data_IF_966951445393
#
_entry.id   IF_966951445393
#
_cell.length_a   1.000
_cell.length_b   1.000
_cell.length_c   1.000
_cell.angle_alpha   90.00
_cell.angle_beta   90.00
_cell.angle_gamma   90.00
#
_symmetry.space_group_name_H-M   'P 1'
#
loop_
_entity.id
_entity.type
_entity.pdbx_description
1 polymer ?
#
# COMPACT_ATOMS: atom_id res chain seq x y z
N UNK A 1 -4.84 -15.88 6.58
CA UNK A 1 -5.93 -14.97 8.54
C UNK A 1 -6.07 -13.55 8.45
N UNK A 2 -6.55 -13.40 9.81
CA UNK A 2 -6.39 -11.57 9.89
C UNK A 2 -5.13 -11.59 11.00
N UNK A 3 -4.03 -10.90 10.99
CA UNK A 3 -3.24 -10.73 11.64
C UNK A 3 -3.05 -9.45 12.47
N UNK A 4 -2.85 -9.37 13.78
CA UNK A 4 -2.59 -8.11 14.23
C UNK A 4 -1.73 -7.27 14.28
N UNK A 5 -1.62 -5.95 14.06
CA UNK A 5 -0.39 -5.02 13.26
C UNK A 5 0.95 -5.45 13.93
N UNK A 6 0.95 -5.25 15.79
CA UNK A 6 1.78 -5.63 16.23
C UNK A 6 2.59 -6.91 16.03
N UNK A 7 2.02 -7.76 15.49
CA UNK A 7 2.64 -8.80 15.05
C UNK A 7 3.62 -8.95 13.98
N UNK A 8 3.45 -7.69 12.97
CA UNK A 8 4.64 -7.12 12.28
C UNK A 8 4.10 -7.99 11.02
N UNK A 9 3.38 -8.63 10.91
CA UNK A 9 3.10 -10.04 9.81
C UNK A 9 2.30 -8.87 8.25
N UNK A 10 1.57 -7.98 8.63
CA UNK A 10 1.05 -7.36 8.16
C UNK A 10 1.21 -5.71 8.13
N UNK A 11 1.84 -4.89 7.26
CA UNK A 11 2.77 -3.62 7.13
C UNK A 11 1.60 -2.66 6.76
N UNK A 12 1.11 -1.72 7.54
CA UNK A 12 0.21 -0.46 6.65
C UNK A 12 1.30 0.28 6.47
N UNK A 13 1.03 1.24 5.29
CA UNK A 13 1.42 2.68 5.47
C UNK A 13 0.63 3.99 5.51
N UNK A 14 -0.32 3.55 5.87
CA UNK A 14 -1.54 5.25 5.78
C UNK A 14 -2.29 4.64 7.05
N UNK A 15 -2.54 5.82 8.22
CA UNK A 15 -3.72 6.05 8.99
C UNK A 15 -4.75 5.67 8.27
N UNK A 16 -5.72 5.06 9.52
CA UNK A 16 -7.27 4.96 9.11
C UNK A 16 -8.17 5.83 9.85
N UNK A 17 -9.37 6.34 9.35
CA UNK A 17 -9.91 6.99 9.71
C UNK A 17 -11.33 6.05 10.65
N UNK A 18 -11.56 6.55 12.16
CA UNK A 18 -12.75 5.74 12.28
C UNK A 18 -14.20 5.82 11.97
N UNK A 19 -14.54 7.22 11.44
CA UNK A 19 -15.69 6.66 10.47
C UNK A 19 -15.89 6.05 9.72
N UNK A 20 -14.98 5.81 8.76
CA UNK A 20 -15.00 4.72 7.31
C UNK A 20 -14.38 3.51 8.22
N UNK A 21 -14.17 3.00 9.24
CA UNK A 21 -13.66 2.02 9.52
C UNK A 21 -15.33 1.20 10.09
N UNK A 22 -16.06 2.39 10.68
CA UNK A 22 -17.32 1.79 11.10
C UNK A 22 -18.36 1.82 10.30
N UNK A 23 -18.16 2.32 9.22
CA UNK A 23 -18.98 2.01 7.84
C UNK A 23 -18.58 0.65 7.43
N UNK A 24 -17.73 0.17 7.27
CA UNK A 24 -17.23 -1.07 6.80
C UNK A 24 -17.41 -2.32 7.48
N UNK A 25 -17.21 -2.24 8.74
CA UNK A 25 -17.62 -3.05 9.80
C UNK A 25 -19.52 -3.37 10.21
N UNK A 26 -20.15 -2.19 9.48
CA UNK A 26 -21.76 -2.24 9.58
C UNK A 26 -21.89 -2.97 8.20
N UNK A 27 -21.50 -2.43 7.34
CA UNK A 27 -20.93 -3.33 6.25
C UNK A 27 -20.78 -5.06 6.41
N UNK A 28 -20.01 -4.99 6.86
CA UNK A 28 -19.35 -6.53 7.11
C UNK A 28 -20.86 -7.36 8.13
N UNK A 29 -21.51 -6.85 9.46
CA UNK A 29 -22.16 -7.32 10.36
C UNK A 29 -23.65 -7.46 9.17
N UNK A 30 -24.26 -6.55 8.41
CA UNK A 30 -25.05 -6.68 7.81
C UNK A 30 -24.88 -7.79 6.79
N UNK A 31 -23.66 -8.47 5.83
CA UNK A 31 -23.53 -9.04 4.97
C UNK A 31 -22.95 -10.20 5.35
N UNK A 32 -22.36 -10.06 6.12
CA UNK A 32 -21.59 -11.63 6.54
C UNK A 32 -20.15 -12.14 5.42
N UNK A 33 -20.12 -10.68 4.52
CA UNK A 33 -19.23 -10.84 3.22
C UNK A 33 -17.65 -9.53 3.19
N UNK A 34 -16.89 -10.70 2.58
CA UNK A 34 -15.81 -9.43 2.15
C UNK A 34 -15.76 -8.98 0.56
N UNK A 35 -16.54 -8.07 -0.02
CA UNK A 35 -16.98 -7.39 -1.03
C UNK A 35 -16.32 -7.08 -2.04
N UNK A 36 -14.47 -6.70 -1.57
CA UNK A 36 -14.03 -6.28 -2.42
C UNK A 36 -12.19 -6.72 -1.38
N UNK A 37 -11.27 -7.61 -2.58
CA UNK A 37 -10.45 -7.81 -1.93
C UNK A 37 -9.49 -6.65 -1.77
N UNK A 38 -8.77 -6.83 -0.46
CA UNK A 38 -7.67 -5.73 0.04
C UNK A 38 -6.51 -6.04 -0.74
N UNK A 39 -5.24 -5.15 -1.51
CA UNK A 39 -4.37 -5.54 -2.32
C UNK A 39 -2.97 -5.26 -1.31
N UNK A 40 -2.66 -6.48 -1.91
CA UNK A 40 -1.10 -6.37 -1.12
C UNK A 40 0.04 -6.80 -1.65
N UNK A 41 1.34 -6.54 -1.12
CA UNK A 41 2.02 -6.75 -1.93
C UNK A 41 3.20 -8.00 -1.28
N UNK A 42 4.05 -8.48 -1.33
CA UNK A 42 5.32 -9.16 -0.69
C UNK A 42 6.40 -9.65 -1.75
N UNK A 43 7.30 -10.08 -0.82
CA UNK A 43 9.12 -10.15 -1.45
C UNK A 43 9.25 -11.38 -1.50
N UNK A 44 9.23 -11.39 -2.85
CA UNK A 44 9.85 -13.27 -3.40
C UNK A 44 11.59 -13.02 -4.37
N UNK A 45 12.19 -12.72 -3.97
CA UNK A 45 13.43 -11.88 -4.88
C UNK A 45 14.23 -12.92 -5.38
N UNK A 46 13.29 -14.41 -4.43
CA UNK A 46 14.38 -15.92 -4.77
C UNK A 46 13.19 -16.68 -5.57
N UNK A 47 12.12 -16.28 -6.10
CA UNK A 47 11.19 -17.01 -6.94
C UNK A 47 10.77 -18.25 -6.17
N UNK A 48 10.96 -17.98 -5.27
CA UNK A 48 10.21 -19.29 -4.25
C UNK A 48 8.61 -19.97 -4.72
N UNK A 49 7.82 -19.01 -4.74
CA UNK A 49 6.45 -19.43 -5.15
C UNK A 49 6.35 -19.47 -6.59
N UNK A 50 7.62 -19.21 -7.34
CA UNK A 50 7.40 -19.33 -8.85
C UNK A 50 6.98 -20.72 -9.78
N UNK A 51 7.42 -21.96 -9.08
CA UNK A 51 7.11 -23.00 -9.28
C UNK A 51 6.00 -23.45 -8.92
N UNK A 52 5.19 -23.43 -7.92
CA UNK A 52 3.79 -23.12 -7.17
C UNK A 52 2.64 -22.95 -8.49
N UNK A 53 2.80 -21.17 -8.97
CA UNK A 53 2.33 -20.78 -9.72
C UNK A 53 2.22 -21.05 -11.23
N UNK A 54 3.43 -21.46 -11.45
CA UNK A 54 3.85 -22.11 -13.00
C UNK A 54 2.74 -23.43 -13.12
N UNK A 55 2.92 -24.38 -12.43
CA UNK A 55 2.22 -25.79 -12.09
C UNK A 55 0.89 -25.16 -12.55
N UNK A 56 0.21 -24.36 -11.83
CA UNK A 56 -1.31 -23.78 -11.66
C UNK A 56 -1.39 -23.42 -12.70
N UNK A 57 -0.72 -22.48 -13.26
CA UNK A 57 -0.87 -22.13 -14.67
C UNK A 57 -0.91 -23.11 -16.20
N UNK A 58 -0.63 -24.16 -15.50
CA UNK A 58 -0.20 -25.06 -16.63
C UNK A 58 -1.26 -26.27 -16.78
N UNK A 59 -2.39 -26.06 -15.64
CA UNK A 59 -3.94 -26.29 -15.97
C UNK A 59 -5.19 -25.36 -16.84
N UNK A 60 -6.11 -26.09 -17.32
CA UNK A 60 -7.00 -25.07 -17.66
C UNK A 60 -7.57 -24.00 -16.82
N UNK A 61 -7.46 -22.99 -17.41
CA UNK A 61 -8.04 -21.42 -16.58
C UNK A 61 -9.70 -21.59 -16.37
N UNK A 62 -10.48 -21.54 -15.02
CA UNK A 62 -11.57 -21.05 -14.95
C UNK A 62 -12.35 -20.34 -15.34
N UNK A 63 -11.83 -18.91 -15.82
CA UNK A 63 -11.83 -17.68 -16.67
C UNK A 63 -11.00 -17.77 -17.35
N UNK A 64 -11.26 -16.90 -18.67
CA UNK A 64 -10.32 -16.64 -20.11
C UNK A 64 -10.69 -15.83 -21.02
N UNK A 65 -10.96 -14.84 -20.86
CA UNK A 65 -11.62 -13.60 -21.15
C UNK A 65 -11.04 -12.50 -21.64
N UNK A 66 -11.06 -12.08 -22.88
CA UNK A 66 -10.72 -10.78 -23.62
C UNK A 66 -11.33 -9.31 -22.22
N UNK A 67 -10.22 -8.43 -22.14
CA UNK A 67 -10.79 -7.18 -21.26
C UNK A 67 -10.94 -6.22 -22.33
N UNK A 68 -11.62 -4.83 -22.06
CA UNK A 68 -12.25 -3.95 -22.54
C UNK A 68 -10.90 -2.91 -23.16
N UNK A 69 -9.88 -3.30 -22.73
CA UNK A 69 -8.84 -2.33 -23.18
C UNK A 69 -7.57 -3.20 -23.81
N UNK A 70 -8.06 -4.56 -24.47
CA UNK A 70 -7.39 -5.30 -25.52
C UNK A 70 -6.32 -6.36 -24.81
N UNK A 71 -6.22 -6.01 -23.45
CA UNK A 71 -6.19 -7.48 -22.80
C UNK A 71 -6.27 -8.60 -22.29
N UNK A 72 -6.23 -9.54 -21.61
CA UNK A 72 -7.06 -10.91 -21.11
C UNK A 72 -7.02 -10.84 -19.57
N UNK A 73 -7.91 -11.21 -18.87
CA UNK A 73 -7.67 -11.76 -17.76
C UNK A 73 -8.12 -13.10 -17.59
N UNK A 74 -7.65 -13.75 -16.74
CA UNK A 74 -7.06 -15.16 -16.79
C UNK A 74 -6.83 -15.90 -15.46
N UNK A 75 -8.52 -16.74 -15.13
CA UNK A 75 -7.95 -17.04 -13.79
C UNK A 75 -8.56 -18.64 -13.46
N UNK A 76 -7.38 -18.85 -12.87
CA UNK A 76 -6.74 -20.49 -12.48
C UNK A 76 -7.57 -20.69 -11.10
N UNK A 77 -7.81 -21.90 -10.75
CA UNK A 77 -7.93 -22.11 -9.39
C UNK A 77 -6.82 -23.40 -8.64
N UNK A 78 -6.14 -22.87 -7.57
CA UNK A 78 -5.27 -23.28 -7.40
C UNK A 78 -5.96 -24.66 -5.88
N UNK A 79 -5.82 -25.95 -6.34
CA UNK A 79 -6.15 -26.93 -5.87
C UNK A 79 -5.29 -28.15 -5.35
N UNK A 80 -4.23 -28.26 -5.68
CA UNK A 80 -3.34 -29.07 -5.56
C UNK A 80 -3.07 -28.91 -3.90
N UNK A 81 -3.16 -29.96 -2.91
CA UNK A 81 -2.54 -29.98 -1.84
C UNK A 81 -1.33 -29.47 -1.63
N UNK A 82 -0.51 -29.83 -2.14
CA UNK A 82 1.07 -29.38 -1.81
C UNK A 82 1.57 -27.76 -2.25
N UNK A 83 0.62 -26.92 -2.89
CA UNK A 83 0.52 -25.71 -3.55
C UNK A 83 -0.23 -24.97 -2.23
N UNK A 84 -1.11 -25.16 -1.89
CA UNK A 84 -2.05 -25.06 -0.85
C UNK A 84 -1.18 -25.11 0.55
N UNK A 85 -0.29 -25.81 0.83
CA UNK A 85 0.47 -26.20 2.03
C UNK A 85 1.77 -25.01 1.69
N UNK A 86 2.12 -25.12 0.60
CA UNK A 86 3.64 -24.57 -0.03
C UNK A 86 3.23 -22.69 0.89
N UNK A 87 2.12 -22.24 -0.17
CA UNK A 87 1.66 -20.95 0.17
C UNK A 87 1.80 -20.37 1.72
N UNK A 88 0.70 -20.66 2.56
CA UNK A 88 0.99 -20.31 4.33
C UNK A 88 2.46 -20.57 4.59
N UNK A 89 3.27 -21.79 4.38
CA UNK A 89 4.63 -21.78 5.09
C UNK A 89 5.79 -20.91 4.06
N UNK A 90 5.34 -20.37 3.35
CA UNK A 90 6.00 -19.12 2.32
C UNK A 90 5.92 -17.62 3.51
N UNK A 91 4.89 -17.76 3.88
CA UNK A 91 4.20 -16.06 4.51
C UNK A 91 4.34 -16.50 6.09
N UNK A 92 5.02 -17.41 7.02
CA UNK A 92 5.22 -17.56 8.16
C UNK A 92 6.61 -16.79 8.48
N UNK A 93 7.34 -16.74 7.49
CA UNK A 93 8.87 -15.90 7.60
C UNK A 93 8.69 -14.49 6.63
N UNK A 94 7.92 -14.48 5.85
CA UNK A 94 7.29 -13.21 5.05
C UNK A 94 6.62 -12.40 4.94
N UNK A 95 6.78 -10.96 5.50
CA UNK A 95 6.14 -9.87 5.84
C UNK A 95 5.57 -9.92 4.55
N UNK A 96 3.47 -9.43 4.34
CA UNK A 96 2.54 -8.61 3.76
C UNK A 96 2.76 -7.12 4.05
N UNK A 97 2.97 -6.01 2.96
CA UNK A 97 2.63 -5.08 3.19
C UNK A 97 1.28 -5.12 2.12
N UNK A 98 0.42 -3.70 2.61
CA UNK A 98 -0.62 -3.16 2.36
C UNK A 98 -0.63 -2.49 1.60
N UNK A 99 -0.94 -2.24 0.06
CA UNK A 99 -0.85 -1.22 -1.14
C UNK A 99 -2.41 -1.05 -1.10
N UNK A 100 -3.71 -1.39 -0.70
CA UNK A 100 -4.43 -0.81 -0.66
C UNK A 100 -5.42 -1.22 -0.10
N UNK A 101 -6.60 -0.70 0.51
CA UNK A 101 -7.56 -1.23 1.65
C UNK A 101 -7.38 -1.07 2.91
N UNK A 102 -6.59 -0.27 3.64
CA UNK A 102 -5.80 -0.07 5.12
C UNK A 102 -7.77 0.10 5.71
N UNK A 103 -8.18 0.65 5.52
CA UNK A 103 -9.40 0.62 6.22
C UNK A 103 -10.15 -0.49 6.33
N UNK A 104 -10.21 -1.03 5.36
CA UNK A 104 -10.80 -2.49 4.91
C UNK A 104 -10.51 -3.77 5.85
N UNK A 105 -8.84 -3.59 5.99
CA UNK A 105 -8.17 -4.69 6.98
C UNK A 105 -8.48 -4.47 8.11
N UNK A 106 -8.44 -2.61 8.41
CA UNK A 106 -8.69 -2.40 9.96
C UNK A 106 -9.90 -2.66 10.46
N UNK A 107 -11.40 -2.59 9.19
CA UNK A 107 -12.84 -3.01 9.72
C UNK A 107 -12.81 -4.40 10.12
N UNK A 108 -11.54 -5.02 9.31
CA UNK A 108 -11.65 -6.80 9.32
C UNK A 108 -11.38 -7.40 10.62
N UNK A 109 -10.55 -6.60 10.99
CA UNK A 109 -9.97 -6.54 12.54
C UNK A 109 -10.87 -6.42 13.39
N UNK A 110 -11.84 -5.23 13.27
CA UNK A 110 -12.15 -4.81 14.27
C UNK A 110 -13.96 -5.79 13.99
N UNK A 111 -13.91 -6.41 13.08
CA UNK A 111 -15.79 -7.46 12.94
C UNK A 111 -14.63 -8.33 13.53
N UNK A 112 -13.63 -9.00 13.31
CA UNK A 112 -13.34 -10.62 14.32
C UNK A 112 -13.07 -10.43 15.71
N UNK A 113 -13.04 -9.31 15.96
CA UNK A 113 -12.52 -8.74 17.76
C UNK A 113 -13.68 -8.77 18.20
N UNK A 114 -15.08 -7.85 17.36
CA UNK A 114 -16.41 -8.02 17.92
C UNK A 114 -16.89 -9.31 18.01
N UNK A 115 -17.12 -10.01 16.80
CA UNK A 115 -17.43 -11.11 16.63
C UNK A 115 -17.08 -12.49 17.87
N UNK A 116 -15.80 -12.15 18.27
CA UNK A 116 -15.14 -13.16 18.93
C UNK A 116 -15.64 -12.97 20.66
N UNK A 117 -16.17 -11.50 20.85
CA UNK A 117 -16.84 -11.00 22.62
C UNK A 117 -18.26 -11.44 22.50
N UNK A 118 -18.85 -11.92 21.49
CA UNK A 118 -20.18 -12.40 21.21
C UNK A 118 -20.71 -13.33 22.39
N UNK A 119 -21.40 -12.96 23.23
CA UNK A 119 -21.87 -14.60 24.03
C UNK A 119 -22.63 -15.61 23.65
N UNK A 120 -22.06 -16.67 23.84
CA UNK A 120 -22.22 -18.18 23.12
C UNK A 120 -20.71 -19.14 22.24
N UNK A 121 -20.44 -17.81 22.29
CA UNK A 121 -19.09 -18.27 20.91
C UNK A 121 -17.91 -18.84 22.11
N UNK A 122 -17.78 -20.07 22.55
CA UNK A 122 -16.80 -20.65 23.53
C UNK A 122 -15.84 -20.17 23.86
N UNK A 123 -15.12 -20.02 24.50
CA UNK A 123 -13.87 -19.58 24.83
C UNK A 123 -13.07 -20.00 24.26
N UNK A 124 -11.89 -18.66 23.65
CA UNK A 124 -10.55 -19.00 22.98
C UNK A 124 -10.45 -20.54 22.57
N UNK A 125 -10.82 -20.73 21.01
CA UNK A 125 -10.97 -21.84 20.16
C UNK A 125 -10.43 -20.73 19.04
N UNK A 126 -9.59 -20.55 19.03
CA UNK A 126 -8.49 -20.61 17.65
C UNK A 126 -9.44 -19.57 16.66
N UNK A 127 -9.60 -18.25 16.98
CA UNK A 127 -10.72 -17.12 16.21
C UNK A 127 -10.04 -17.80 14.69
N UNK A 128 -8.42 -17.75 14.19
CA UNK A 128 -7.96 -18.56 13.29
C UNK A 128 -8.70 -19.50 11.98
N UNK A 129 -9.79 -20.16 12.86
CA UNK A 129 -10.65 -21.29 12.52
C UNK A 129 -11.73 -20.95 12.03
N UNK A 130 -12.39 -19.80 12.62
CA UNK A 130 -13.59 -19.26 12.14
C UNK A 130 -13.31 -18.21 10.37
N UNK A 131 -14.81 -18.27 10.19
CA UNK A 131 -14.88 -17.33 8.59
C UNK A 131 -13.98 -16.15 9.22
N UNK A 132 -14.81 -15.30 10.11
CA UNK A 132 -14.59 -13.70 10.15
C UNK A 132 -12.93 -13.96 10.64
N UNK A 133 -12.34 -14.77 11.04
CA UNK A 133 -10.70 -14.76 11.07
C UNK A 133 -9.84 -14.50 9.51
N UNK A 134 -11.02 -14.64 8.86
CA UNK A 134 -10.02 -13.89 7.46
C UNK A 134 -10.43 -12.88 6.82
N UNK A 135 -9.77 -12.43 5.30
CA UNK A 135 -9.93 -11.28 4.58
C UNK A 135 -9.56 -11.76 3.53
N UNK A 136 -10.62 -11.39 2.81
CA UNK A 136 -10.37 -11.54 0.82
C UNK A 136 -8.99 -10.29 0.70
N UNK A 137 -7.81 -10.87 0.11
CA UNK A 137 -6.51 -10.25 -0.26
C UNK A 137 -6.36 -10.52 -1.77
N UNK A 138 -5.54 -9.77 -2.43
CA UNK A 138 -5.17 -9.90 -3.74
C UNK A 138 -3.66 -9.85 -3.14
N UNK A 139 -2.80 -10.76 -3.47
CA UNK A 139 -1.20 -10.40 -3.25
C UNK A 139 -0.48 -10.71 -4.26
N UNK A 140 0.46 -9.66 -4.47
CA UNK A 140 1.38 -9.39 -5.82
C UNK A 140 2.83 -9.23 -5.56
N UNK A 141 3.40 -10.21 -6.13
CA UNK A 141 4.96 -9.93 -5.81
C UNK A 141 5.63 -8.94 -6.36
N UNK A 142 6.25 -8.10 -5.23
CA UNK A 142 7.14 -6.77 -5.48
C UNK A 142 7.80 -7.26 -7.06
N UNK A 143 8.32 -8.18 -6.98
CA UNK A 143 9.18 -8.60 -8.04
C UNK A 143 8.50 -8.51 -9.96
N UNK A 144 7.15 -8.72 -9.79
CA UNK A 144 6.29 -8.27 -10.64
C UNK A 144 6.27 -7.62 -11.87
N UNK A 145 6.57 -7.72 -13.07
CA UNK A 145 6.85 -6.86 -13.81
C UNK A 145 5.33 -5.89 -14.21
N UNK A 146 4.46 -6.46 -13.61
CA UNK A 146 2.96 -5.97 -14.32
C UNK A 146 3.24 -4.98 -12.97
N UNK A 147 3.38 -4.97 -11.69
CA UNK A 147 3.29 -4.03 -10.51
C UNK A 147 3.82 -2.67 -10.64
N UNK A 148 2.94 -1.87 -10.97
CA UNK A 148 3.35 -0.10 -11.56
C UNK A 148 3.41 0.37 -10.18
N UNK A 149 4.30 1.11 -9.29
CA UNK A 149 3.78 2.02 -8.38
C UNK A 149 4.00 3.36 -8.90
N UNK A 150 2.94 4.01 -8.95
CA UNK A 150 2.62 5.49 -9.67
C UNK A 150 3.10 6.62 -8.36
N UNK A 151 3.64 7.58 -8.70
CA UNK A 151 3.47 8.79 -7.91
C UNK A 151 2.09 9.13 -7.24
N UNK A 152 1.44 9.45 -6.05
CA UNK A 152 0.15 9.89 -5.21
C UNK A 152 0.18 11.26 -5.54
N UNK A 153 0.01 12.11 -6.20
CA UNK A 153 0.30 13.65 -6.20
C UNK A 153 -1.00 14.26 -5.04
N UNK A 154 -0.22 14.99 -4.27
CA UNK A 154 -1.17 15.94 -2.67
C UNK A 154 -1.12 17.02 -3.05
N UNK A 155 -2.16 17.79 -3.30
CA UNK A 155 -2.98 19.28 -3.00
C UNK A 155 -3.06 19.61 -1.30
N UNK A 156 -2.72 20.33 -1.55
CA UNK A 156 -2.47 21.41 -0.13
C UNK A 156 -3.60 22.76 -0.83
N UNK A 157 -4.52 22.51 0.18
CA UNK A 157 -5.14 24.03 0.34
C UNK A 157 -5.76 24.79 1.17
N UNK A 158 -5.73 25.45 1.36
CA UNK A 158 -6.58 26.43 3.15
C UNK A 158 -5.47 26.33 3.84
N UNK A 159 -4.06 26.57 3.55
CA UNK A 159 -3.41 27.04 4.66
C UNK A 159 -3.27 28.04 4.92
N UNK A 160 -2.87 28.70 6.09
CA UNK A 160 -2.80 29.99 6.65
C UNK A 160 -1.08 30.08 6.67
N UNK A 161 -0.87 31.24 6.45
CA UNK A 161 0.85 31.63 6.37
C UNK A 161 1.54 31.22 7.58
N UNK A 162 1.25 30.95 8.92
CA UNK A 162 2.45 30.34 9.89
C UNK A 162 2.15 28.69 9.34
N UNK A 163 0.99 27.66 8.88
CA UNK A 163 1.07 26.76 8.15
C UNK A 163 1.95 26.05 7.01
N UNK A 164 1.97 27.27 6.34
CA UNK A 164 2.83 27.49 5.09
C UNK A 164 4.32 27.37 5.69
N UNK A 165 4.74 28.51 6.97
CA UNK A 165 5.91 28.38 7.14
C UNK A 165 6.37 27.39 7.64
N UNK A 166 5.78 26.69 8.38
CA UNK A 166 6.20 25.30 9.02
C UNK A 166 6.57 24.17 8.34
N UNK A 167 5.21 24.11 7.43
CA UNK A 167 5.70 23.23 5.95
C UNK A 167 7.28 23.39 5.34
N UNK A 168 7.43 24.59 5.44
CA UNK A 168 8.49 25.05 4.21
C UNK A 168 9.96 24.90 5.33
N UNK A 169 9.82 24.85 6.69
CA UNK A 169 10.63 24.71 7.77
C UNK A 169 10.91 23.35 7.47
N UNK A 170 9.85 22.37 7.83
CA UNK A 170 10.06 21.02 7.90
C UNK A 170 10.52 20.27 6.49
N UNK A 171 10.37 20.77 5.58
CA UNK A 171 10.87 20.35 4.12
C UNK A 171 11.71 21.03 3.80
N UNK A 172 12.34 22.08 4.05
CA UNK A 172 14.08 22.44 4.43
C UNK A 172 14.79 21.31 5.21
N UNK A 173 14.62 21.19 6.61
CA UNK A 173 15.23 20.19 7.16
C UNK A 173 15.71 18.94 6.24
N UNK A 174 14.85 18.32 5.90
CA UNK A 174 14.79 16.97 5.18
C UNK A 174 15.31 17.06 3.93
N UNK A 175 14.70 18.21 2.81
CA UNK A 175 15.58 18.18 1.29
C UNK A 175 16.04 19.48 0.95
N UNK A 176 16.48 19.28 0.04
CA UNK A 176 17.41 20.58 -0.92
C UNK A 176 16.32 20.66 -1.70
N UNK A 177 16.42 21.69 -2.03
CA UNK A 177 15.34 22.21 -3.21
C UNK A 177 16.38 22.83 -4.48
N UNK A 178 16.04 22.70 -5.85
CA UNK A 178 16.80 22.33 -7.13
C UNK A 178 15.72 23.40 -8.01
N UNK A 179 15.57 24.35 -8.98
CA UNK A 179 14.84 24.44 -9.64
C UNK A 179 14.68 23.42 -10.96
N UNK A 180 13.46 23.50 -11.72
CA UNK A 180 13.62 22.24 -12.53
C UNK A 180 14.14 23.20 -13.75
N UNK A 181 14.84 22.23 -14.14
CA UNK A 181 15.66 22.69 -15.07
C UNK A 181 15.32 22.47 -16.30
N UNK A 182 15.34 23.98 -17.19
CA UNK A 182 14.77 24.38 -18.01
C UNK A 182 15.37 23.59 -19.15
N UNK A 183 16.32 22.86 -19.43
CA UNK A 183 16.61 22.02 -20.70
C UNK A 183 16.27 20.46 -20.90
N UNK A 184 15.41 21.01 -21.51
CA UNK A 184 14.33 19.75 -22.35
C UNK A 184 12.93 20.06 -21.71
N UNK A 185 12.05 19.26 -21.79
CA UNK A 185 10.63 19.61 -21.97
C UNK A 185 10.56 20.07 -20.53
N UNK A 186 9.74 21.18 -21.09
CA UNK A 186 9.09 21.88 -19.80
C UNK A 186 7.48 21.94 -19.21
N UNK A 187 7.15 20.63 -20.16
CA UNK A 187 5.37 19.99 -19.80
C UNK A 187 5.52 19.64 -18.62
N UNK A 188 4.32 19.34 -17.68
CA UNK A 188 3.88 19.31 -16.98
C UNK A 188 4.67 17.15 -16.31
N UNK A 189 4.33 16.58 -17.85
CA UNK A 189 5.41 15.60 -18.20
C UNK A 189 6.76 15.40 -17.92
N UNK A 190 7.39 16.69 -18.32
CA UNK A 190 8.86 16.33 -18.39
C UNK A 190 8.95 16.74 -16.83
N UNK A 191 8.57 17.38 -16.15
CA UNK A 191 9.20 17.53 -14.66
C UNK A 191 8.67 15.97 -14.27
N UNK A 192 7.13 15.37 -14.12
CA UNK A 192 7.43 14.14 -13.53
C UNK A 192 8.31 12.98 -13.94
N UNK A 193 9.09 12.65 -15.21
CA UNK A 193 9.95 12.06 -15.52
C UNK A 193 11.04 12.68 -14.94
N UNK A 194 11.67 13.91 -14.57
CA UNK A 194 12.75 14.46 -14.09
C UNK A 194 12.45 14.11 -12.24
N UNK A 195 11.30 14.37 -11.90
CA UNK A 195 11.40 13.66 -9.97
C UNK A 195 11.46 11.94 -10.26
N UNK A 196 10.65 11.42 -11.25
CA UNK A 196 10.63 10.07 -11.74
C UNK A 196 12.45 9.51 -11.45
N UNK A 197 12.92 9.90 -12.93
CA UNK A 197 14.13 9.94 -12.64
C UNK A 197 15.07 10.23 -11.23
N UNK A 198 14.91 11.42 -10.60
CA UNK A 198 15.75 11.46 -9.34
C UNK A 198 15.38 10.40 -8.39
N UNK A 199 14.11 10.12 -8.52
CA UNK A 199 13.77 8.95 -6.88
C UNK A 199 14.34 7.82 -7.51
N UNK A 200 14.16 7.08 -8.68
CA UNK A 200 15.60 6.21 -8.73
C UNK A 200 16.65 6.43 -8.38
N UNK A 201 17.54 7.38 -7.99
CA UNK A 201 18.51 7.34 -7.32
C UNK A 201 18.51 7.93 -6.18
N UNK A 202 17.28 7.84 -5.50
CA UNK A 202 17.30 8.08 -4.23
C UNK A 202 15.42 8.81 -3.67
N UNK A 203 15.72 9.61 -2.97
CA UNK A 203 14.07 9.52 -2.60
C UNK A 203 13.88 11.34 -3.26
N UNK A 204 12.79 11.62 -3.76
CA UNK A 204 12.57 12.91 -4.59
C UNK A 204 10.95 13.28 -4.10
N UNK A 205 11.15 14.51 -4.59
CA UNK A 205 9.29 15.41 -4.17
C UNK A 205 9.40 16.30 -5.67
N UNK A 206 8.79 16.24 -6.40
CA UNK A 206 8.53 17.76 -6.93
C UNK A 206 7.05 18.51 -6.05
N UNK A 207 7.42 19.75 -6.40
CA UNK A 207 6.64 20.81 -5.66
C UNK A 207 6.39 22.11 -6.77
N UNK A 208 4.75 22.20 -6.95
CA UNK A 208 4.46 23.23 -7.82
C UNK A 208 3.70 24.48 -6.89
N UNK A 209 4.04 25.49 -7.09
CA UNK A 209 3.33 26.18 -6.33
C UNK A 209 4.40 27.22 -5.32
N UNK A 210 4.68 28.95 -5.67
CA UNK A 210 5.35 29.23 -5.32
C UNK A 210 5.04 29.72 -3.78
N UNK A 211 3.92 29.95 -3.04
CA UNK A 211 3.81 30.03 -2.28
C UNK A 211 4.23 29.36 -0.83
N UNK A 212 4.47 28.25 -1.23
CA UNK A 212 5.19 27.01 -0.15
C UNK A 212 6.68 27.63 0.07
N UNK A 213 6.99 27.47 -1.00
CA UNK A 213 8.81 27.19 -0.89
C UNK A 213 9.09 28.91 -0.49
N UNK A 214 8.57 30.22 -0.85
CA UNK A 214 8.80 31.31 -0.58
C UNK A 214 9.03 31.89 -1.48
N UNK A 215 9.40 33.75 -1.39
CA UNK A 215 9.23 34.25 -2.89
C UNK A 215 10.80 34.03 -3.84
N UNK A 216 11.64 33.87 -3.18
CA UNK A 216 12.72 33.36 -3.78
C UNK A 216 13.04 32.50 -4.77
N UNK A 217 11.07 31.32 -4.90
CA UNK A 217 11.27 29.93 -5.40
C UNK A 217 10.27 30.53 -6.65
N UNK A 218 11.04 30.31 -8.33
CA UNK A 218 9.93 30.51 -9.02
C UNK A 218 9.71 29.20 -10.10
N UNK A 219 8.56 28.95 -10.04
CA UNK A 219 8.23 27.70 -10.86
C UNK A 219 8.55 26.71 -9.92
N UNK A 220 8.08 25.20 -10.86
CA UNK A 220 8.19 23.71 -9.94
C UNK A 220 9.77 23.93 -9.72
N UNK A 221 9.56 23.01 -8.10
CA UNK A 221 11.27 22.92 -8.16
C UNK A 221 11.06 21.44 -7.46
N UNK A 222 12.16 20.68 -7.63
CA UNK A 222 12.69 19.23 -7.21
C UNK A 222 13.79 19.00 -6.28
N UNK A 223 12.69 18.70 -5.48
CA UNK A 223 13.31 18.27 -3.86
C UNK A 223 14.15 17.11 -3.84
N UNK A 224 15.23 16.89 -3.21
CA UNK A 224 15.79 15.96 -2.96
C UNK A 224 16.39 16.06 -1.55
N UNK A 225 16.03 14.38 -1.39
CA UNK A 225 16.40 14.10 0.34
C UNK A 225 18.17 14.63 0.26
N UNK A 226 18.21 15.20 1.41
CA UNK A 226 19.34 15.60 1.79
C UNK A 226 20.74 14.20 2.45
N UNK A 227 21.45 14.43 2.33
CA UNK A 227 22.73 13.52 2.92
C UNK A 227 22.77 13.15 4.47
N UNK A 228 22.72 11.92 4.70
CA UNK A 228 22.65 11.88 6.82
C UNK A 228 21.37 11.72 7.27
N UNK A 229 20.23 11.96 6.24
CA UNK A 229 18.76 12.44 6.54
C UNK A 229 18.49 10.11 6.80
N UNK A 230 18.01 9.93 8.34
CA UNK A 230 17.72 8.50 8.02
C UNK A 230 16.20 8.03 7.80
N UNK A 231 16.09 8.06 6.33
CA UNK A 231 14.44 8.20 6.24
C UNK A 231 13.65 7.40 6.96
N UNK A 232 14.07 6.13 7.61
CA UNK A 232 13.59 4.94 8.20
C UNK A 232 12.94 5.44 9.60
N UNK A 233 13.65 6.53 10.30
CA UNK A 233 13.23 7.18 11.37
C UNK A 233 11.80 8.26 11.11
N UNK A 234 12.11 9.10 10.25
CA UNK A 234 10.97 9.53 9.33
C UNK A 234 9.51 8.86 8.98
N UNK A 235 9.47 7.59 8.29
CA UNK A 235 8.39 6.76 7.76
C UNK A 235 8.02 5.89 8.64
N UNK A 236 8.71 6.22 9.93
CA UNK A 236 7.82 5.30 11.26
C UNK A 236 7.35 6.38 12.32
N UNK A 237 7.32 7.38 11.83
CA UNK A 237 6.11 8.46 12.57
C UNK A 237 4.60 8.25 12.11
N UNK A 238 4.51 7.65 11.33
CA UNK A 238 3.21 7.10 10.70
C UNK A 238 2.59 6.04 11.15
N UNK A 239 3.43 5.09 11.81
CA UNK A 239 2.46 3.70 12.15
C UNK A 239 2.20 3.82 14.16
N UNK A 240 3.18 4.79 14.57
CA UNK A 240 3.32 4.68 15.79
C UNK A 240 2.13 5.33 17.11
N UNK A 241 0.77 5.88 16.39
CA UNK A 241 -0.15 6.00 17.23
C UNK A 241 -1.16 5.98 16.51
N UNK A 242 -1.97 4.48 16.59
CA UNK A 242 -3.21 3.95 16.46
C UNK A 242 -3.70 3.11 17.58
#
# INVERSE_FOLDING_TARGET
ALEDYEALKVLPHEYTEAPAIRDRVSLMEACGANFSPIMSAYRDSEARLSPVFQRTMSTAPVIDVPDDIGGRSTLWRMSDPEALSAIPGFFEDSPVFLADGHHRYAAALQYRNNKNQEPGQGSARDSSAQAHGFVLMTMIGFEDPGLLVLPYHRVLSGLSASQLTQVREALFDIFQAQPFASTGDQSASGFVDQVAAKGGEGHALGIVGPELLGPDFHGPQLLTLKDGIDWQKWGSLGVSEA
#
